data_IF_717828630866
#
_entry.id   IF_717828630866
#
_cell.length_a   1.000
_cell.length_b   1.000
_cell.length_c   1.000
_cell.angle_alpha   90.00
_cell.angle_beta   90.00
_cell.angle_gamma   90.00
#
_symmetry.space_group_name_H-M   'P 1'
#
loop_
_entity.id
_entity.type
_entity.pdbx_description
1 polymer ?
#
# COMPACT_ATOMS: atom_id res chain seq x y z
N UNK A 1 -25.89 9.58 -6.84
CA UNK A 1 -24.65 9.19 -6.47
C UNK A 1 -23.26 9.81 -7.24
N UNK A 2 -22.43 10.59 -6.53
CA UNK A 2 -21.37 11.49 -7.31
C UNK A 2 -20.48 10.43 -7.76
N UNK A 3 -20.75 9.77 -8.63
CA UNK A 3 -19.19 8.89 -9.47
C UNK A 3 -17.69 9.75 -9.24
N UNK A 4 -16.98 9.40 -8.16
CA UNK A 4 -16.10 9.88 -8.05
C UNK A 4 -15.29 9.34 -8.80
N UNK A 5 -14.90 10.28 -10.26
CA UNK A 5 -14.21 10.07 -11.37
C UNK A 5 -12.82 9.82 -10.77
N UNK A 6 -12.23 8.48 -11.11
CA UNK A 6 -10.49 8.45 -11.07
C UNK A 6 -9.82 9.75 -11.42
N UNK A 7 -8.94 10.14 -10.01
CA UNK A 7 -7.73 11.52 -11.25
C UNK A 7 -7.40 11.15 -12.27
N UNK A 8 -7.96 11.63 -13.13
CA UNK A 8 -7.62 11.72 -14.80
C UNK A 8 -5.75 11.65 -14.61
N UNK A 9 -5.75 12.21 -14.09
CA UNK A 9 -3.64 12.66 -14.59
C UNK A 9 -3.17 12.08 -13.50
N UNK A 10 -2.39 11.48 -13.15
CA UNK A 10 -1.19 11.08 -12.05
C UNK A 10 -1.09 11.73 -11.11
N UNK A 11 -0.87 11.49 -10.16
CA UNK A 11 -0.09 12.20 -8.85
C UNK A 11 1.58 12.10 -9.02
N UNK A 12 2.40 13.25 -8.71
CA UNK A 12 3.61 13.47 -8.46
C UNK A 12 4.33 11.53 -8.03
N UNK A 13 3.22 11.03 -6.65
CA UNK A 13 4.22 10.07 -6.40
C UNK A 13 2.76 8.84 -6.55
N UNK A 14 2.36 8.59 -7.44
CA UNK A 14 1.67 7.86 -8.19
C UNK A 14 2.09 6.35 -8.60
N UNK A 15 1.49 5.29 -8.32
CA UNK A 15 2.10 3.53 -9.02
C UNK A 15 3.93 3.67 -8.06
N UNK A 16 4.11 4.49 -7.21
CA UNK A 16 5.09 4.48 -6.72
C UNK A 16 5.18 3.38 -5.56
N UNK A 17 5.70 2.19 -5.46
CA UNK A 17 5.80 0.89 -4.37
C UNK A 17 6.71 0.95 -3.24
N UNK A 18 6.00 1.37 -2.05
CA UNK A 18 6.73 1.33 -0.96
C UNK A 18 6.38 -0.04 0.10
N UNK A 19 7.77 -0.87 0.34
CA UNK A 19 7.97 -1.89 1.35
C UNK A 19 8.34 -1.32 3.03
N UNK A 20 6.96 -1.62 4.27
CA UNK A 20 7.62 -1.00 5.38
C UNK A 20 7.56 -2.58 6.26
N UNK A 21 8.44 -2.76 6.91
CA UNK A 21 8.41 -4.20 7.85
C UNK A 21 8.71 -4.00 8.87
N UNK A 22 7.79 -5.12 9.99
CA UNK A 22 8.11 -4.99 11.03
C UNK A 22 8.65 -6.69 11.39
N UNK A 23 9.43 -7.20 12.45
CA UNK A 23 9.63 -8.38 12.55
C UNK A 23 8.05 -9.15 12.70
N UNK A 24 7.00 -8.79 12.98
CA UNK A 24 5.96 -9.79 12.69
C UNK A 24 5.09 -9.56 11.19
N UNK A 25 5.21 -8.53 10.74
CA UNK A 25 4.57 -7.80 9.48
C UNK A 25 5.19 -7.59 8.29
N UNK A 26 4.86 -7.49 6.72
CA UNK A 26 5.26 -6.80 5.63
C UNK A 26 4.24 -6.37 4.80
N UNK A 27 4.32 -5.25 4.57
CA UNK A 27 3.40 -4.43 4.23
C UNK A 27 3.71 -3.42 2.74
N UNK A 28 3.05 -3.73 1.75
CA UNK A 28 2.99 -3.11 0.45
C UNK A 28 2.04 -1.97 0.70
N UNK A 29 2.77 -1.07 0.10
CA UNK A 29 1.39 0.40 -0.06
C UNK A 29 2.28 1.16 -1.44
N UNK A 30 0.99 0.91 -2.08
CA UNK A 30 0.95 2.31 -3.25
C UNK A 30 -0.22 2.92 -3.75
N UNK A 31 0.17 4.75 -3.42
CA UNK A 31 -0.45 5.60 -3.77
C UNK A 31 -1.43 5.90 -5.10
N UNK A 32 -2.57 5.26 -4.60
CA UNK A 32 -3.45 5.63 -5.78
C UNK A 32 -4.82 4.90 -5.55
N UNK A 33 -5.67 4.51 -6.58
CA UNK A 33 -6.82 3.96 -7.21
C UNK A 33 -5.96 2.22 -7.79
N UNK A 34 -5.51 1.47 -7.01
CA UNK A 34 -4.77 0.63 -7.69
C UNK A 34 -5.29 -1.50 -7.32
N UNK A 35 -5.24 -2.35 -8.00
CA UNK A 35 -5.71 -3.55 -7.50
C UNK A 35 -4.70 -4.15 -7.16
N UNK A 36 -5.25 -5.39 -6.92
CA UNK A 36 -3.94 -6.31 -5.98
C UNK A 36 -2.72 -6.76 -6.69
N UNK A 37 -3.34 -6.94 -8.06
CA UNK A 37 -2.13 -7.22 -9.17
C UNK A 37 -1.45 -6.55 -9.77
N UNK A 38 -2.37 -5.03 -9.52
CA UNK A 38 -1.28 -3.73 -9.81
C UNK A 38 -0.38 -3.66 -8.88
N UNK A 39 -0.25 -3.73 -7.62
CA UNK A 39 0.37 -3.67 -6.31
C UNK A 39 1.55 -4.56 -6.58
N UNK A 40 1.62 -5.91 -6.92
CA UNK A 40 2.62 -7.26 -6.56
C UNK A 40 3.23 -6.66 -8.13
N UNK A 41 2.21 -6.39 -9.15
CA UNK A 41 3.50 -6.16 -10.26
C UNK A 41 3.95 -5.10 -9.66
N UNK A 42 3.70 -3.80 -9.34
CA UNK A 42 4.68 -3.00 -9.49
C UNK A 42 5.75 -3.01 -8.38
N UNK A 43 5.62 -3.51 -7.46
CA UNK A 43 6.71 -4.26 -6.62
C UNK A 43 7.73 -4.95 -7.06
N UNK A 44 7.10 -6.22 -7.89
CA UNK A 44 8.51 -6.75 -8.63
C UNK A 44 9.59 -6.22 -9.53
N UNK A 45 8.67 -5.65 -10.43
CA UNK A 45 9.06 -4.56 -11.30
C UNK A 45 10.41 -3.48 -10.58
N UNK A 46 9.89 -3.09 -9.60
CA UNK A 46 10.54 -1.96 -8.21
C UNK A 46 11.88 -2.48 -8.16
N UNK A 47 11.56 -3.85 -7.94
CA UNK A 47 12.72 -4.67 -7.21
C UNK A 47 12.12 -4.47 -5.53
N UNK A 48 11.28 -4.10 -5.05
CA UNK A 48 10.61 -3.87 -3.89
C UNK A 48 10.28 -5.71 -3.02
N UNK A 49 9.83 -6.22 -3.95
CA UNK A 49 10.04 -7.83 -3.53
C UNK A 49 10.27 -8.78 -4.72
N UNK A 50 11.06 -9.99 -4.15
CA UNK A 50 10.92 -10.66 -5.89
C UNK A 50 9.96 -11.77 -5.69
N UNK A 51 10.44 -12.62 -6.27
CA UNK A 51 9.11 -13.52 -6.97
C UNK A 51 8.40 -14.45 -5.78
N UNK A 52 9.15 -14.76 -5.19
CA UNK A 52 8.48 -15.44 -3.59
C UNK A 52 7.87 -14.80 -3.04
N UNK A 53 8.27 -13.43 -2.81
CA UNK A 53 7.42 -12.76 -1.83
C UNK A 53 6.39 -12.12 -2.83
N UNK A 54 6.27 -12.42 -3.98
CA UNK A 54 5.20 -11.52 -5.18
C UNK A 54 4.13 -13.34 -4.55
N UNK A 55 4.18 -14.49 -4.83
CA UNK A 55 3.40 -15.49 -4.15
C UNK A 55 2.99 -15.31 -2.57
N UNK A 56 3.66 -15.07 -2.17
CA UNK A 56 3.27 -15.12 0.06
C UNK A 56 2.17 -13.91 -0.49
N UNK A 57 2.21 -12.48 -1.03
CA UNK A 57 1.47 -11.61 -1.35
C UNK A 57 0.04 -12.38 -1.75
N UNK A 58 -0.02 -12.50 -2.91
CA UNK A 58 -1.00 -13.61 -3.74
C UNK A 58 -1.83 -13.97 -2.73
N UNK A 59 -0.94 -15.11 -1.56
CA UNK A 59 -2.25 -16.12 -1.36
C UNK A 59 -2.58 -15.61 -0.22
N UNK A 60 -2.02 -14.90 0.58
CA UNK A 60 -1.95 -14.61 1.88
C UNK A 60 -2.17 -13.09 2.46
N UNK A 61 -1.85 -12.31 1.85
CA UNK A 61 -1.75 -11.09 2.38
C UNK A 61 -3.49 -10.73 2.50
N UNK A 62 -3.74 -9.34 2.94
CA UNK A 62 -5.04 -8.46 3.46
C UNK A 62 -4.74 -7.41 2.60
N UNK A 63 -5.79 -6.87 1.74
CA UNK A 63 -5.60 -5.59 0.90
C UNK A 63 -6.77 -4.59 1.29
N UNK A 64 -6.68 -3.42 1.11
CA UNK A 64 -7.63 -2.75 1.76
C UNK A 64 -7.29 -1.44 1.35
N UNK A 65 -7.95 -0.29 0.14
CA UNK A 65 -7.95 0.98 0.62
C UNK A 65 -7.74 1.39 1.78
N UNK A 66 -6.83 2.78 2.00
CA UNK A 66 -6.50 3.46 3.17
C UNK A 66 -6.38 4.73 3.22
N UNK A 67 -6.71 5.46 3.59
CA UNK A 67 -5.50 6.97 3.85
C UNK A 67 -4.49 6.82 4.87
N UNK A 68 -3.29 6.78 4.13
CA UNK A 68 -2.09 5.94 4.91
C UNK A 68 -1.29 7.71 4.95
N UNK A 69 -1.02 8.01 6.00
CA UNK A 69 0.02 8.73 6.40
C UNK A 69 1.06 8.40 7.27
N UNK A 70 2.39 8.62 6.98
CA UNK A 70 3.31 8.27 8.44
C UNK A 70 3.67 9.63 8.41
N UNK A 71 4.08 9.83 9.84
CA UNK A 71 4.45 10.76 10.75
C UNK A 71 5.81 10.46 11.34
N UNK A 72 7.02 11.27 10.71
CA UNK A 72 8.34 11.17 11.58
C UNK A 72 8.36 11.15 13.00
N UNK A 73 7.41 11.79 13.61
CA UNK A 73 7.22 12.26 15.02
C UNK A 73 7.25 11.20 15.79
N UNK A 74 6.80 10.16 15.35
CA UNK A 74 6.11 8.62 15.67
C UNK A 74 6.47 8.13 17.00
N UNK A 75 7.65 8.76 18.08
CA UNK A 75 7.39 7.92 19.10
C UNK A 75 9.16 7.63 18.99
N UNK A 76 9.49 7.08 19.97
CA UNK A 76 11.39 6.67 20.60
C UNK A 76 11.57 5.80 19.49
N UNK A 77 10.88 4.73 18.56
CA UNK A 77 11.74 4.03 17.49
C UNK A 77 11.55 4.02 15.90
N UNK A 78 10.82 5.59 15.66
CA UNK A 78 10.74 5.78 14.68
C UNK A 78 9.30 5.62 13.52
N UNK A 79 8.91 6.44 12.45
CA UNK A 79 8.04 6.45 12.21
C UNK A 79 6.87 5.79 12.18
N UNK A 80 5.67 6.91 12.85
CA UNK A 80 4.33 6.09 13.23
C UNK A 80 3.36 6.44 11.80
N UNK A 81 2.91 5.40 11.63
CA UNK A 81 2.19 5.14 10.35
C UNK A 81 0.62 4.78 10.78
N UNK A 82 -0.38 5.99 10.54
CA UNK A 82 -1.48 6.18 11.00
C UNK A 82 -2.47 5.56 9.46
N UNK A 83 -3.42 4.59 9.63
CA UNK A 83 -4.06 3.96 8.31
C UNK A 83 -5.76 4.41 8.96
N UNK A 84 -6.54 4.72 8.44
CA UNK A 84 -8.21 5.00 7.97
C UNK A 84 -8.36 4.09 6.88
N UNK A 85 -9.38 2.84 7.15
CA UNK A 85 -9.75 2.15 6.10
C UNK A 85 -10.91 2.95 5.71
N UNK A 86 -11.25 2.94 4.36
CA UNK A 86 -12.05 3.35 3.33
C UNK A 86 -12.31 2.23 2.39
N UNK A 87 -14.04 2.30 2.07
CA UNK A 87 -14.20 1.51 1.62
C UNK A 87 -14.60 1.91 -0.35
N UNK A 88 -13.97 3.28 -0.59
CA UNK A 88 -13.74 3.95 -1.98
C UNK A 88 -12.65 4.19 -2.15
N UNK A 89 -11.83 4.14 -3.48
CA UNK A 89 -10.98 5.23 -3.56
C UNK A 89 -11.45 6.59 -3.71
N UNK A 90 -10.14 7.47 -3.28
CA UNK A 90 -10.40 8.98 -3.18
C UNK A 90 -8.99 9.55 -3.36
N UNK A 91 -8.81 10.97 -3.64
CA UNK A 91 -7.62 11.34 -4.12
C UNK A 91 -6.48 11.46 -2.77
N UNK A 92 -5.20 11.10 -2.77
CA UNK A 92 -4.46 10.84 -1.61
C UNK A 92 -4.74 9.57 -0.98
N UNK A 93 -5.71 8.74 -0.96
CA UNK A 93 -5.52 7.34 -0.79
C UNK A 93 -4.40 6.54 -1.29
N UNK A 94 -3.85 5.39 -0.17
CA UNK A 94 -3.05 4.15 -0.35
C UNK A 94 -4.19 3.16 -0.17
N UNK A 95 -3.68 2.25 -1.71
CA UNK A 95 -3.95 0.54 -2.01
C UNK A 95 -2.41 0.28 -0.71
N UNK A 96 -3.46 -0.63 0.29
CA UNK A 96 -2.34 -0.90 1.24
C UNK A 96 -2.47 -2.57 1.20
N UNK A 97 -1.80 -3.61 1.73
CA UNK A 97 -1.17 -4.86 1.73
C UNK A 97 -0.60 -5.16 3.62
N UNK A 98 -1.34 -6.11 3.66
CA UNK A 98 -0.45 -6.55 5.52
C UNK A 98 -0.28 -8.00 4.69
N UNK A 99 0.93 -8.87 4.87
CA UNK A 99 1.31 -9.93 5.02
C UNK A 99 1.37 -10.24 5.93
N UNK A 100 1.30 -11.37 7.16
CA UNK A 100 1.60 -11.39 8.70
C UNK A 100 2.00 -12.38 8.51
N UNK A 101 3.14 -13.43 9.62
CA UNK A 101 3.46 -14.43 10.30
C UNK A 101 2.62 -14.56 11.53
N UNK A 102 3.24 -15.68 11.87
CA UNK A 102 2.33 -16.29 13.54
C UNK A 102 3.83 -16.27 14.34
#
# INVERSE_FOLDING_TARGET
>A
MTELSKPASKGRNDGECKSLTSDDARFLVIRGDYSESDIIRAAVNQNVIDTEGAQDFASSARYYQCWYKVSPIGGQDGYSGWHHPRNTPCRGAYFASVLQWD
#
